data_IF_202655026761
#
_entry.id   IF_202655026761
#
_cell.length_a   1.000
_cell.length_b   1.000
_cell.length_c   1.000
_cell.angle_alpha   90.00
_cell.angle_beta   90.00
_cell.angle_gamma   90.00
#
_symmetry.space_group_name_H-M   'P 1'
#
loop_
_entity.id
_entity.type
_entity.pdbx_description
1 polymer ?
#
# COMPACT_ATOMS: atom_id res chain seq x y z
N UNK A 1 22.39 -5.62 9.09
CA UNK A 1 20.68 -5.71 9.06
C UNK A 1 20.74 -4.40 9.70
N UNK A 2 20.09 -2.75 8.95
CA UNK A 2 19.96 -1.74 9.26
C UNK A 2 17.89 -1.93 9.47
N UNK A 3 18.20 -1.55 10.59
CA UNK A 3 16.79 -1.32 11.48
C UNK A 3 15.85 -0.01 10.78
N UNK A 4 16.45 0.42 10.10
CA UNK A 4 15.89 1.16 9.54
C UNK A 4 14.80 1.20 8.08
N UNK A 5 14.73 0.28 7.55
CA UNK A 5 13.66 0.04 6.45
C UNK A 5 12.23 -0.60 7.32
N UNK A 6 12.44 -1.43 8.77
CA UNK A 6 11.66 -1.63 8.97
C UNK A 6 11.12 -0.07 10.26
N UNK A 7 11.45 0.31 10.90
CA UNK A 7 11.08 1.67 11.22
C UNK A 7 10.46 2.26 10.36
N UNK A 8 11.17 2.84 9.23
CA UNK A 8 10.39 3.85 7.98
C UNK A 8 9.05 3.00 7.43
N UNK A 9 8.70 1.82 7.51
CA UNK A 9 7.98 1.37 7.30
C UNK A 9 6.44 1.29 8.40
N UNK A 10 7.26 0.82 9.70
CA UNK A 10 6.16 1.55 10.91
C UNK A 10 5.41 2.54 11.13
N UNK A 11 6.77 3.72 10.67
CA UNK A 11 5.72 5.17 10.81
C UNK A 11 5.17 5.39 9.62
N UNK A 12 5.52 5.27 8.26
CA UNK A 12 4.53 5.42 6.99
C UNK A 12 2.71 4.80 7.91
N UNK A 13 2.97 3.30 8.08
CA UNK A 13 1.33 2.30 8.59
C UNK A 13 1.14 3.55 9.47
N UNK A 14 1.68 4.00 9.85
CA UNK A 14 1.01 4.79 11.65
C UNK A 14 0.56 6.35 11.15
N UNK A 15 1.34 6.49 10.39
CA UNK A 15 0.82 7.93 9.54
C UNK A 15 -0.24 7.63 8.46
N UNK A 16 -0.29 6.70 7.56
CA UNK A 16 -1.63 6.44 6.55
C UNK A 16 -2.30 6.01 7.82
N UNK A 17 -2.54 5.51 8.90
CA UNK A 17 -3.75 4.57 9.84
C UNK A 17 -4.03 6.58 10.21
N UNK A 18 -3.04 7.10 10.96
CA UNK A 18 -3.83 8.59 11.72
C UNK A 18 -4.24 9.29 10.61
N UNK A 19 -4.32 9.82 9.39
CA UNK A 19 -4.53 10.14 8.38
C UNK A 19 -5.94 9.86 8.29
N UNK A 20 -6.07 8.37 7.80
CA UNK A 20 -7.27 7.77 7.67
C UNK A 20 -8.46 7.73 9.10
N UNK A 21 -8.46 8.11 10.10
CA UNK A 21 -8.78 8.34 11.08
C UNK A 21 -9.22 9.29 11.16
N UNK A 22 -8.62 10.46 10.74
CA UNK A 22 -8.48 11.99 10.90
C UNK A 22 -9.63 12.35 9.70
N UNK A 23 -9.69 11.45 8.66
CA UNK A 23 -10.28 12.12 7.50
C UNK A 23 -11.24 12.45 7.56
N UNK A 24 -11.88 13.57 6.89
CA UNK A 24 -13.39 14.20 6.35
C UNK A 24 -13.47 13.93 5.36
N UNK A 25 -12.69 14.12 4.33
CA UNK A 25 -13.18 13.61 3.19
C UNK A 25 -12.90 12.17 1.83
N UNK A 26 -13.95 11.44 1.37
CA UNK A 26 -13.42 10.31 1.34
C UNK A 26 -12.39 10.01 0.49
N UNK A 27 -12.62 11.44 -0.65
CA UNK A 27 -10.77 10.79 -1.61
C UNK A 27 -9.78 10.90 -0.13
N UNK A 28 -9.43 11.74 0.43
CA UNK A 28 -8.40 12.06 1.19
C UNK A 28 -8.26 10.53 2.08
N UNK A 29 -9.36 9.78 2.48
CA UNK A 29 -9.18 8.53 3.24
C UNK A 29 -8.58 7.55 1.99
N UNK A 30 -9.05 7.66 1.02
CA UNK A 30 -8.85 6.68 0.04
C UNK A 30 -7.21 7.10 -0.23
N UNK A 31 -6.89 8.24 0.02
CA UNK A 31 -5.26 8.55 -0.22
C UNK A 31 -4.59 8.15 0.68
N UNK A 32 -5.23 8.25 2.08
CA UNK A 32 -4.23 7.32 3.61
C UNK A 32 -4.31 5.91 3.44
N UNK A 33 -5.53 5.43 3.18
CA UNK A 33 -5.25 3.76 2.70
C UNK A 33 -4.38 3.57 1.60
N UNK A 34 -4.06 4.09 0.32
CA UNK A 34 -3.33 4.10 -0.70
C UNK A 34 -1.56 4.08 0.05
N UNK A 35 -1.29 5.10 0.93
CA UNK A 35 -0.22 5.02 1.61
C UNK A 35 -0.08 4.17 3.17
N UNK A 36 -1.16 3.45 3.56
CA UNK A 36 -1.05 2.29 4.55
C UNK A 36 -0.46 1.09 3.58
N UNK A 37 -0.74 0.96 2.54
CA UNK A 37 -0.87 -0.20 1.41
C UNK A 37 0.57 0.05 0.76
N UNK A 38 1.25 0.81 0.36
CA UNK A 38 2.36 1.38 0.64
C UNK A 38 3.77 0.93 1.30
N UNK A 39 3.60 1.14 2.95
CA UNK A 39 3.99 0.95 3.90
C UNK A 39 4.27 -0.66 4.18
N UNK A 40 3.52 -1.63 3.26
CA UNK A 40 3.40 -3.00 3.40
C UNK A 40 4.09 -3.59 2.71
N UNK A 41 4.58 -2.64 1.33
CA UNK A 41 5.35 -2.98 0.29
C UNK A 41 6.78 -2.76 0.91
N UNK A 42 7.08 -1.79 1.49
CA UNK A 42 8.51 -1.55 2.24
C UNK A 42 8.74 -2.89 3.52
N UNK A 43 7.51 -3.07 4.15
CA UNK A 43 8.12 -4.13 5.07
C UNK A 43 8.49 -5.74 4.72
N UNK A 44 7.44 -5.99 3.35
CA UNK A 44 7.69 -6.70 2.48
C UNK A 44 8.89 -7.12 2.11
N UNK A 45 9.22 -6.10 1.23
CA UNK A 45 11.04 -5.94 0.68
C UNK A 45 12.18 -6.27 2.00
N UNK A 46 11.61 -5.17 2.88
CA UNK A 46 12.61 -5.54 4.08
C UNK A 46 12.95 -7.05 4.61
N UNK A 47 11.45 -8.12 4.82
CA UNK A 47 11.79 -9.13 5.06
C UNK A 47 12.25 -10.15 4.29
N UNK A 48 12.19 -9.82 3.07
CA UNK A 48 12.83 -10.80 1.64
C UNK A 48 14.37 -10.64 1.19
N UNK A 49 14.90 -8.97 1.73
CA UNK A 49 16.13 -8.34 1.75
C UNK A 49 16.94 -9.09 2.08
N UNK A 50 17.81 -9.93 1.26
CA UNK A 50 18.89 -10.56 1.45
C UNK A 50 20.87 -10.06 1.23
N UNK A 51 21.18 -9.47 2.06
CA UNK A 51 22.79 -8.77 2.22
C UNK A 51 23.18 -9.77 0.81
N UNK A 52 24.01 -8.85 -0.05
CA UNK A 52 24.49 -9.16 -1.18
C UNK A 52 23.56 -10.26 -2.55
N UNK A 53 21.91 -9.97 -1.82
CA UNK A 53 21.21 -10.48 -3.02
C UNK A 53 21.08 -9.75 -4.04
N UNK A 54 21.54 -10.66 -5.11
CA UNK A 54 21.27 -10.33 -6.59
C UNK A 54 19.81 -10.34 -6.74
N UNK A 55 18.76 -9.90 -8.32
CA UNK A 55 17.80 -9.86 -8.49
C UNK A 55 17.70 -11.12 -9.03
N UNK A 56 16.61 -11.72 -8.66
CA UNK A 56 15.93 -12.96 -9.26
C UNK A 56 15.63 -13.25 -10.90
N UNK A 57 16.80 -12.75 -11.60
CA UNK A 57 16.79 -12.68 -13.30
C UNK A 57 17.97 -13.15 -13.67
N UNK A 58 17.68 -14.48 -14.36
CA UNK A 58 18.99 -15.37 -14.41
C UNK A 58 19.14 -15.26 -15.73
N UNK A 59 19.36 -13.72 -16.35
CA UNK A 59 19.95 -13.36 -17.69
C UNK A 59 21.37 -13.66 -18.13
N UNK A 60 22.38 -13.63 -17.47
CA UNK A 60 23.39 -13.07 -17.56
C UNK A 60 24.52 -14.51 -16.96
N UNK A 61 23.63 -14.62 -15.54
CA UNK A 61 24.38 -15.62 -14.63
C UNK A 61 24.72 -16.77 -14.33
N UNK A 62 25.07 -18.12 -14.24
CA UNK A 62 24.99 -19.55 -13.72
C UNK A 62 24.76 -19.36 -12.67
N UNK A 63 23.40 -20.44 -12.75
CA UNK A 63 22.77 -20.84 -11.31
C UNK A 63 23.95 -21.29 -10.21
N UNK A 64 23.88 -20.33 -9.18
CA UNK A 64 24.32 -20.41 -7.71
C UNK A 64 25.45 -19.86 -7.49
N UNK A 65 26.04 -18.61 -8.48
CA UNK A 65 27.09 -17.66 -8.62
C UNK A 65 27.28 -16.74 -7.68
N UNK A 66 25.73 -16.12 -7.01
CA UNK A 66 25.63 -15.19 -6.27
C UNK A 66 24.11 -15.47 -5.47
N UNK A 67 24.25 -15.17 -4.30
CA UNK A 67 22.58 -14.95 -3.59
C UNK A 67 22.01 -14.31 -3.91
N UNK A 68 20.77 -14.88 -3.82
CA UNK A 68 19.37 -14.36 -4.66
C UNK A 68 18.47 -13.84 -3.28
N UNK A 69 17.81 -12.47 -3.66
CA UNK A 69 16.77 -12.16 -2.57
C UNK A 69 15.59 -12.98 -2.98
N UNK A 70 14.39 -12.98 -1.63
CA UNK A 70 13.88 -13.97 -2.35
C UNK A 70 12.67 -13.78 -3.34
N UNK A 71 12.29 -14.94 -4.28
CA UNK A 71 11.39 -14.38 -5.73
C UNK A 71 9.89 -14.14 -4.84
N UNK A 72 9.80 -15.11 -3.94
CA UNK A 72 8.01 -15.32 -3.53
C UNK A 72 7.66 -13.87 -2.75
N UNK A 73 8.69 -13.24 -2.36
CA UNK A 73 8.41 -11.79 -2.06
C UNK A 73 7.91 -10.95 -2.61
N UNK A 74 8.65 -10.87 -3.85
CA UNK A 74 8.93 -10.36 -4.94
C UNK A 74 7.54 -10.63 -5.64
N UNK A 75 6.89 -11.81 -5.87
CA UNK A 75 5.73 -11.51 -6.66
C UNK A 75 4.88 -11.55 -5.55
N UNK A 76 4.83 -11.53 -4.31
CA UNK A 76 3.86 -11.55 -3.39
C UNK A 76 3.25 -10.08 -3.90
N UNK A 77 4.47 -9.11 -3.55
CA UNK A 77 4.46 -7.33 -3.68
C UNK A 77 4.07 -7.47 -5.04
N UNK A 78 4.14 -7.57 -5.98
CA UNK A 78 3.95 -7.73 -7.58
C UNK A 78 2.42 -8.02 -7.40
N UNK A 79 1.76 -8.86 -7.34
CA UNK A 79 -0.02 -9.10 -7.50
C UNK A 79 -0.69 -8.24 -6.14
N UNK A 80 0.17 -8.06 -5.02
CA UNK A 80 -0.94 -7.20 -3.93
C UNK A 80 -0.94 -5.40 -4.57
N UNK A 81 0.36 -5.11 -5.69
CA UNK A 81 0.52 -3.52 -6.20
C UNK A 81 -0.82 -3.70 -6.89
N UNK A 82 -0.85 -4.70 -7.97
CA UNK A 82 -2.16 -4.63 -8.66
C UNK A 82 -3.54 -4.70 -8.56
N UNK A 83 -3.85 -5.55 -7.05
CA UNK A 83 -4.85 -5.49 -6.10
C UNK A 83 -5.05 -4.16 -5.71
N UNK A 84 -4.05 -3.83 -5.27
CA UNK A 84 -4.29 -1.98 -4.71
C UNK A 84 -4.93 -0.65 -5.50
N UNK A 85 -4.39 -1.07 -6.41
CA UNK A 85 -4.48 -0.10 -7.71
C UNK A 85 -6.16 -0.30 -8.17
N UNK A 86 -6.33 -1.75 -8.07
CA UNK A 86 -7.87 -1.60 -8.53
C UNK A 86 -9.15 -1.78 -7.31
N UNK A 87 -8.76 -1.97 -6.39
CA UNK A 87 -9.63 -1.32 -4.97
C UNK A 87 -9.21 0.36 -4.80
N UNK A 88 -8.37 0.68 -4.97
CA UNK A 88 -8.29 2.31 -4.93
C UNK A 88 -8.95 2.80 -6.15
N UNK A 89 -9.43 2.12 -7.72
CA UNK A 89 -10.20 2.91 -8.53
C UNK A 89 -11.30 2.79 -8.12
N UNK A 90 -11.84 0.61 -7.81
CA UNK A 90 -13.30 1.08 -7.02
C UNK A 90 -13.82 2.16 -6.08
N UNK A 91 -13.02 2.59 -4.84
CA UNK A 91 -13.09 3.08 -3.94
C UNK A 91 -13.66 4.27 -4.69
N UNK A 92 -12.54 5.49 -5.52
CA UNK A 92 -12.81 6.23 -5.93
C UNK A 92 -13.99 6.30 -7.11
N UNK A 93 -13.92 5.69 -7.61
CA UNK A 93 -15.48 5.08 -8.21
C UNK A 93 -16.81 4.96 -7.63
N UNK A 94 -16.51 4.49 -6.31
CA UNK A 94 -18.02 4.24 -5.35
C UNK A 94 -18.00 6.43 -5.13
N UNK A 95 -16.55 7.08 -4.19
CA UNK A 95 -16.53 8.11 -4.01
C UNK A 95 -17.57 9.53 -5.01
N UNK A 96 -17.18 8.76 -6.29
CA UNK A 96 -18.11 9.97 -7.69
C UNK A 96 -19.58 9.75 -7.54
N UNK A 97 -20.07 8.18 -6.94
CA UNK A 97 -21.28 7.98 -7.46
C UNK A 97 -21.66 7.96 -5.72
N UNK A 98 -21.39 8.58 -5.08
CA UNK A 98 -21.97 9.22 -3.40
C UNK A 98 -21.87 10.63 -3.99
N UNK A 99 -20.75 11.14 -3.98
CA UNK A 99 -21.03 12.84 -4.86
C UNK A 99 -21.97 12.86 -5.30
N UNK A 100 -22.37 12.52 -5.98
CA UNK A 100 -23.00 12.54 -7.07
C UNK A 100 -24.99 12.24 -6.61
N UNK A 101 -25.04 11.21 -6.22
CA UNK A 101 -26.81 11.00 -5.18
C UNK A 101 -26.50 12.19 -4.12
N UNK A 102 -25.68 11.86 -2.94
CA UNK A 102 -25.81 13.25 -1.95
C UNK A 102 -25.32 14.63 -1.95
N UNK A 103 -24.53 14.93 -3.03
CA UNK A 103 -24.11 16.06 -2.98
C UNK A 103 -22.79 16.62 -1.87
N UNK A 104 -22.06 15.48 -1.71
CA UNK A 104 -21.62 15.61 -0.76
C UNK A 104 -20.25 14.46 -0.58
N UNK A 105 -19.24 14.58 -0.15
CA UNK A 105 -18.11 13.73 0.03
C UNK A 105 -17.55 13.61 1.87
N UNK A 106 -18.36 14.32 2.45
CA UNK A 106 -17.69 14.00 4.24
C UNK A 106 -18.75 12.81 4.42
N UNK A 107 -17.65 12.13 4.92
CA UNK A 107 -18.33 11.08 5.77
C UNK A 107 -19.09 11.60 6.92
N UNK A 108 -19.08 12.51 7.71
CA UNK A 108 -19.74 12.96 8.50
C UNK A 108 -21.54 13.09 8.17
N UNK A 109 -21.35 14.22 6.86
CA UNK A 109 -22.71 14.53 6.96
C UNK A 109 -23.61 13.48 6.04
N UNK A 110 -22.92 12.97 5.35
CA UNK A 110 -23.58 11.09 5.11
C UNK A 110 -24.17 10.21 5.99
N UNK A 111 -23.52 10.46 7.46
CA UNK A 111 -23.96 9.62 8.64
C UNK A 111 -25.24 10.62 9.08
N UNK A 112 -25.41 12.00 8.94
CA UNK A 112 -26.58 12.72 9.66
C UNK A 112 -27.59 12.10 8.65
N UNK A 113 -27.59 11.66 7.52
CA UNK A 113 -29.10 11.76 6.43
C UNK A 113 -29.60 10.38 6.62
N UNK A 114 -29.08 9.45 7.74
CA UNK A 114 -29.79 8.51 8.44
C UNK A 114 -30.18 8.66 9.85
N UNK A 115 -30.59 10.17 10.03
CA UNK A 115 -31.66 10.28 11.09
C UNK A 115 -33.18 10.18 10.36
#
# INVERSE_FOLDING_TARGET
MSVLPYLAAGWMFLAGCYGLATSRHLVHAVGCLAVCQSSTYVLLLAVGYRTGGTAPVFSDVRPGSRPLVDPVVQALTLTDVVVGATVTALLLALVVQVAKRHGTVDPDELSELRG
#
